data_IF_964970467453
#
_entry.id   IF_964970467453
#
_cell.length_a   1.000
_cell.length_b   1.000
_cell.length_c   1.000
_cell.angle_alpha   90.00
_cell.angle_beta   90.00
_cell.angle_gamma   90.00
#
_symmetry.space_group_name_H-M   'P 1'
#
loop_
_entity.id
_entity.type
_entity.pdbx_description
1 polymer ?
#
# COMPACT_ATOMS: atom_id res chain seq x y z
N UNK A 1 -22.86 27.67 10.36
CA UNK A 1 -21.81 27.28 10.86
C UNK A 1 -21.41 26.39 10.30
N UNK A 2 -19.77 26.23 10.09
CA UNK A 2 -19.05 26.08 9.13
C UNK A 2 -19.03 25.89 7.39
N UNK A 3 -18.48 26.65 6.65
CA UNK A 3 -18.23 26.20 5.75
C UNK A 3 -16.71 26.97 5.48
N UNK A 4 -15.58 26.07 5.53
CA UNK A 4 -14.46 26.07 5.69
C UNK A 4 -13.45 25.55 4.64
N UNK A 5 -13.40 26.31 3.69
CA UNK A 5 -11.83 26.41 3.09
C UNK A 5 -11.26 25.48 1.93
N UNK A 6 -11.88 25.45 0.81
CA UNK A 6 -11.56 24.93 -0.12
C UNK A 6 -10.72 26.16 -1.05
N UNK A 7 -10.14 27.03 -0.83
CA UNK A 7 -9.68 27.92 -1.26
C UNK A 7 -7.91 27.64 -1.44
N UNK A 8 -7.06 26.56 -0.77
CA UNK A 8 -5.70 26.54 -0.15
C UNK A 8 -4.96 25.82 -1.54
N UNK A 9 -6.29 24.48 -1.60
CA UNK A 9 -5.39 23.76 -2.58
C UNK A 9 -5.53 24.04 -4.36
N UNK A 10 -6.31 25.27 -4.20
CA UNK A 10 -6.33 25.38 -5.62
C UNK A 10 -5.37 26.51 -5.81
N UNK A 11 -4.82 27.95 -5.20
CA UNK A 11 -3.46 28.70 -5.38
C UNK A 11 -2.81 27.50 -5.73
N UNK A 12 -2.15 26.76 -4.86
CA UNK A 12 -0.55 25.58 -4.63
C UNK A 12 -0.88 25.05 -6.14
N UNK A 13 -2.04 24.47 -6.39
CA UNK A 13 -1.71 24.15 -7.70
C UNK A 13 -0.78 24.95 -9.21
N UNK A 14 -2.03 26.12 -8.82
CA UNK A 14 -1.42 27.18 -10.14
C UNK A 14 -0.23 27.73 -10.02
N UNK A 15 0.30 28.03 -8.77
CA UNK A 15 1.78 28.38 -8.29
C UNK A 15 2.61 27.39 -9.36
N UNK A 16 2.25 26.01 -8.56
CA UNK A 16 3.38 25.03 -9.90
C UNK A 16 3.25 24.84 -11.08
N UNK A 17 1.96 25.00 -11.63
CA UNK A 17 1.96 25.20 -13.02
C UNK A 17 2.61 26.48 -13.94
N UNK A 18 2.37 27.55 -13.23
CA UNK A 18 3.13 28.61 -13.87
C UNK A 18 4.54 28.66 -13.55
N UNK A 19 5.05 28.00 -12.87
CA UNK A 19 6.50 28.05 -12.19
C UNK A 19 7.10 27.02 -13.19
N UNK A 20 6.20 25.64 -13.85
CA UNK A 20 6.63 24.66 -14.58
C UNK A 20 6.64 25.11 -16.49
N UNK A 21 5.61 26.33 -16.46
CA UNK A 21 4.99 26.66 -17.81
C UNK A 21 6.32 27.91 -18.12
N UNK A 22 7.02 27.45 -18.47
CA UNK A 22 8.53 28.83 -18.83
C UNK A 22 8.34 29.89 -19.92
N UNK A 23 7.53 28.85 -20.97
CA UNK A 23 7.34 29.16 -22.30
C UNK A 23 6.01 30.40 -22.02
N UNK A 24 4.92 30.26 -21.32
CA UNK A 24 3.87 31.16 -20.62
C UNK A 24 2.80 30.32 -21.67
N UNK A 25 2.62 29.27 -22.38
CA UNK A 25 1.98 29.02 -23.86
C UNK A 25 0.68 27.78 -22.91
N UNK A 26 0.60 28.15 -21.75
CA UNK A 26 -0.47 27.32 -21.09
C UNK A 26 -0.58 26.08 -21.28
N UNK A 27 0.47 25.25 -21.65
CA UNK A 27 0.63 23.78 -21.30
C UNK A 27 1.92 23.70 -20.89
N UNK A 28 2.42 22.31 -20.75
CA UNK A 28 3.93 21.64 -20.44
C UNK A 28 4.53 20.77 -21.78
N UNK A 29 5.84 21.12 -22.20
CA UNK A 29 6.65 20.56 -23.11
C UNK A 29 6.58 19.27 -22.09
N UNK A 30 7.55 18.38 -23.23
CA UNK A 30 8.27 17.35 -22.71
C UNK A 30 9.71 17.66 -21.87
N UNK A 31 9.92 18.68 -22.04
CA UNK A 31 11.30 19.09 -21.52
C UNK A 31 11.02 19.51 -20.19
N UNK A 32 9.29 20.25 -20.26
CA UNK A 32 9.12 21.22 -18.82
C UNK A 32 8.78 20.08 -17.63
N UNK A 33 7.90 19.22 -17.92
CA UNK A 33 7.41 18.06 -17.44
C UNK A 33 8.47 17.08 -17.25
N UNK A 34 9.97 17.31 -17.75
CA UNK A 34 10.73 16.17 -16.94
C UNK A 34 11.11 16.17 -15.86
N UNK A 35 11.75 17.99 -15.56
CA UNK A 35 11.84 18.24 -14.52
C UNK A 35 11.18 17.73 -13.73
N UNK A 36 9.74 17.59 -13.27
CA UNK A 36 9.11 17.29 -12.01
C UNK A 36 8.67 15.47 -12.43
N UNK A 37 8.86 15.16 -13.42
CA UNK A 37 8.84 13.89 -13.49
C UNK A 37 10.03 13.14 -13.01
N UNK A 38 11.33 13.49 -12.90
CA UNK A 38 12.56 13.14 -12.17
C UNK A 38 12.47 12.93 -10.86
N UNK A 39 11.65 13.98 -10.07
CA UNK A 39 11.54 14.68 -9.16
C UNK A 39 10.60 13.42 -8.29
N UNK A 40 9.26 13.31 -8.80
CA UNK A 40 8.69 12.30 -8.95
C UNK A 40 8.84 10.82 -8.77
N UNK A 41 9.75 10.76 -10.03
CA UNK A 41 9.94 9.07 -10.09
C UNK A 41 11.16 8.85 -8.91
N UNK A 42 12.08 9.67 -8.55
CA UNK A 42 13.21 9.20 -7.71
C UNK A 42 12.37 9.65 -6.26
N UNK A 43 11.29 10.32 -6.08
CA UNK A 43 10.46 10.07 -4.80
C UNK A 43 10.36 8.59 -4.81
N UNK A 44 9.63 8.68 -5.84
CA UNK A 44 8.70 7.13 -5.90
C UNK A 44 9.52 5.32 -6.03
N UNK A 45 11.12 5.96 -6.28
CA UNK A 45 12.18 5.00 -5.92
C UNK A 45 12.13 4.64 -4.20
N UNK A 46 13.22 6.02 -3.62
CA UNK A 46 12.82 6.48 -2.59
C UNK A 46 12.03 5.93 -1.27
N UNK A 47 10.69 5.79 -1.41
CA UNK A 47 9.78 5.44 -0.96
C UNK A 47 9.91 4.02 -1.37
N UNK A 48 9.52 3.05 -2.21
CA UNK A 48 9.89 2.12 -2.80
C UNK A 48 11.01 1.15 -1.66
N UNK A 49 12.13 1.63 -1.79
CA UNK A 49 13.59 1.43 -0.94
C UNK A 49 12.60 1.57 0.75
N UNK A 50 12.28 2.23 0.90
CA UNK A 50 12.17 3.00 2.36
C UNK A 50 10.95 1.58 2.57
N UNK A 51 9.68 1.15 2.02
CA UNK A 51 8.77 0.07 2.14
C UNK A 51 9.38 -1.08 2.08
N UNK A 52 10.44 -1.55 1.43
CA UNK A 52 11.18 -2.84 1.62
C UNK A 52 12.44 -2.98 2.50
N UNK A 53 12.76 -1.52 3.09
CA UNK A 53 13.66 -1.82 4.16
C UNK A 53 12.62 -2.19 5.71
N UNK A 54 11.39 -1.16 5.72
CA UNK A 54 10.50 -1.50 6.79
C UNK A 54 9.96 -3.32 6.75
N UNK A 55 9.50 -3.79 5.96
CA UNK A 55 9.42 -4.83 5.55
C UNK A 55 10.13 -6.02 5.77
N UNK A 56 11.49 -5.91 5.67
CA UNK A 56 12.61 -6.65 6.34
C UNK A 56 12.96 -6.67 7.86
N UNK A 57 12.60 -5.66 8.16
CA UNK A 57 12.84 -5.05 9.86
C UNK A 57 11.60 -5.87 10.80
N UNK A 58 10.55 -5.52 9.91
CA UNK A 58 9.03 -5.94 10.83
C UNK A 58 8.67 -7.44 10.61
N UNK A 59 8.04 -7.94 11.75
CA UNK A 59 7.46 -9.08 12.13
C UNK A 59 6.00 -9.54 11.06
N UNK A 60 6.18 -10.44 10.23
CA UNK A 60 4.94 -10.50 8.87
C UNK A 60 3.59 -10.18 10.09
N UNK A 61 3.70 -10.80 11.25
CA UNK A 61 1.94 -10.88 11.83
C UNK A 61 2.00 -9.00 11.91
N UNK A 62 2.77 -8.46 12.79
CA UNK A 62 2.49 -7.00 12.78
C UNK A 62 2.44 -6.13 11.30
N UNK A 63 2.80 -6.94 10.27
CA UNK A 63 2.68 -5.94 9.04
C UNK A 63 1.27 -6.05 8.66
N UNK A 64 0.39 -7.10 8.86
CA UNK A 64 -0.73 -7.63 8.37
C UNK A 64 -1.85 -6.67 9.30
N UNK A 65 -1.50 -6.88 10.75
CA UNK A 65 -2.21 -5.78 11.63
C UNK A 65 -1.77 -4.52 11.47
N UNK A 66 -1.10 -3.91 10.85
CA UNK A 66 -0.51 -2.49 10.48
C UNK A 66 -1.69 -2.26 9.48
N UNK A 67 -1.64 -3.24 8.40
CA UNK A 67 -2.45 -3.37 6.95
C UNK A 67 -4.32 -3.13 7.23
N UNK A 68 -4.33 -3.90 8.39
CA UNK A 68 -5.93 -4.20 8.94
C UNK A 68 -6.49 -2.94 9.55
N UNK A 69 -5.32 -2.15 10.28
CA UNK A 69 -5.42 -1.38 11.50
C UNK A 69 -6.33 -1.64 12.11
N UNK A 70 -5.86 -2.85 12.88
CA UNK A 70 -6.22 -3.31 13.99
C UNK A 70 -5.58 -4.63 14.82
N UNK A 71 -5.77 -4.68 16.01
CA UNK A 71 -4.76 -6.09 16.53
C UNK A 71 -5.93 -7.41 16.50
N UNK A 72 -7.45 -6.84 16.15
CA UNK A 72 -8.18 -8.07 16.41
C UNK A 72 -8.59 -8.24 15.11
N UNK A 73 -7.84 -9.11 14.24
CA UNK A 73 -8.60 -9.78 12.79
C UNK A 73 -9.78 -10.41 13.10
N UNK A 74 -11.07 -9.99 12.18
CA UNK A 74 -11.78 -10.77 12.16
C UNK A 74 -12.23 -11.14 10.15
N UNK A 75 -13.46 -11.98 10.27
CA UNK A 75 -13.66 -12.50 8.80
C UNK A 75 -13.75 -11.33 7.84
N UNK A 76 -14.31 -10.15 8.48
CA UNK A 76 -14.06 -8.86 7.84
C UNK A 76 -13.46 -8.14 7.15
N UNK A 77 -12.43 -8.27 7.84
CA UNK A 77 -10.81 -7.83 7.54
C UNK A 77 -10.20 -8.71 6.44
N UNK A 78 -10.22 -9.99 7.10
CA UNK A 78 -9.72 -10.91 5.64
C UNK A 78 -10.04 -10.89 4.69
N UNK A 79 -11.20 -10.01 4.07
CA UNK A 79 -11.71 -9.93 2.82
C UNK A 79 -11.07 -8.68 1.91
N UNK A 80 -10.24 -7.47 3.38
CA UNK A 80 -9.54 -6.85 2.58
C UNK A 80 -7.96 -7.20 2.31
N UNK A 81 -8.13 -8.61 2.62
CA UNK A 81 -6.32 -9.01 1.94
C UNK A 81 -6.77 -9.88 0.83
N UNK A 82 -7.76 -10.33 0.38
CA UNK A 82 -7.60 -11.05 -0.82
C UNK A 82 -7.00 -10.34 -1.85
N UNK A 83 -7.34 -8.89 -1.92
CA UNK A 83 -6.83 -8.00 -3.05
C UNK A 83 -5.16 -7.98 -2.65
N UNK A 84 -4.58 -8.34 -2.16
CA UNK A 84 -3.32 -8.56 -1.60
C UNK A 84 -2.34 -9.61 -2.06
N UNK A 85 -2.85 -10.77 -2.35
CA UNK A 85 -2.42 -11.65 -3.12
C UNK A 85 -3.27 -12.40 -4.38
N UNK A 86 -2.48 -13.23 -5.51
CA UNK A 86 -3.51 -13.37 -6.68
C UNK A 86 -4.06 -14.81 -5.98
N UNK A 87 -5.52 -15.02 -6.62
CA UNK A 87 -6.31 -16.17 -6.26
C UNK A 87 -5.39 -17.41 -6.31
N UNK A 88 -4.36 -17.71 -7.26
CA UNK A 88 -3.64 -18.48 -7.65
C UNK A 88 -2.78 -19.01 -5.96
N UNK A 89 -2.67 -17.91 -5.39
CA UNK A 89 -1.15 -18.06 -4.62
C UNK A 89 -2.68 -18.75 -3.22
N UNK A 90 -3.56 -17.87 -3.17
CA UNK A 90 -4.61 -18.66 -2.06
C UNK A 90 -4.55 -20.15 -2.43
N UNK A 91 -5.55 -20.18 -3.64
CA UNK A 91 -5.51 -22.04 -3.53
C UNK A 91 -4.44 -22.88 -3.34
N UNK A 92 -3.43 -22.91 -4.26
CA UNK A 92 -2.34 -23.47 -4.21
C UNK A 92 -1.44 -23.64 -3.05
N UNK A 93 -1.38 -22.71 -2.28
CA UNK A 93 0.16 -22.14 -1.07
C UNK A 93 -1.08 -22.04 0.20
N UNK A 94 -1.53 -20.89 0.26
CA UNK A 94 -1.89 -20.53 1.51
C UNK A 94 -3.26 -21.61 2.40
N UNK A 95 -4.22 -21.81 1.58
CA UNK A 95 -5.69 -22.70 2.17
C UNK A 95 -5.31 -24.32 2.26
N UNK A 96 -4.25 -24.73 1.14
CA UNK A 96 -3.78 -25.89 1.92
C UNK A 96 -2.67 -26.01 3.13
N UNK A 97 -1.71 -24.98 3.10
CA UNK A 97 -0.60 -25.16 4.73
C UNK A 97 -2.13 -24.89 5.90
N UNK A 98 -2.95 -23.55 5.81
CA UNK A 98 -3.46 -24.17 6.45
C UNK A 98 -4.48 -25.12 6.96
N UNK A 99 -4.96 -25.79 6.29
CA UNK A 99 -5.72 -26.86 6.50
C UNK A 99 -4.63 -28.41 6.30
N UNK A 100 -3.56 -28.23 6.52
CA UNK A 100 -2.29 -29.02 6.66
C UNK A 100 -2.02 -28.70 8.39
N UNK A 101 -1.71 -27.69 8.70
CA UNK A 101 -1.40 -27.10 10.22
C UNK A 101 -2.65 -27.58 10.77
N UNK A 102 -3.70 -27.27 10.61
CA UNK A 102 -5.32 -27.67 11.54
C UNK A 102 -5.46 -29.49 11.39
N UNK A 103 -5.14 -30.06 10.58
CA UNK A 103 -4.96 -31.45 10.37
C UNK A 103 -4.30 -32.20 11.51
N UNK A 104 -3.16 -31.27 11.59
CA UNK A 104 -1.62 -31.70 12.80
C UNK A 104 -2.37 -31.40 14.26
N UNK A 105 -2.87 -30.42 14.19
CA UNK A 105 -3.62 -29.70 15.47
C UNK A 105 -4.71 -30.55 16.01
N UNK A 106 -5.87 -31.09 15.39
CA UNK A 106 -6.54 -32.09 15.27
C UNK A 106 -5.81 -33.71 15.65
N UNK A 107 -4.61 -34.04 15.65
CA UNK A 107 -4.12 -35.36 15.43
C UNK A 107 -3.06 -35.14 16.83
N UNK A 108 -2.72 -33.88 17.14
CA UNK A 108 -2.21 -33.70 19.06
C UNK A 108 -3.03 -34.35 19.82
N UNK A 109 -4.15 -33.46 19.49
CA UNK A 109 -5.37 -33.69 20.54
C UNK A 109 -5.73 -35.13 20.76
N UNK A 110 -5.89 -35.65 19.60
CA UNK A 110 -6.16 -37.26 19.35
C UNK A 110 -5.55 -38.28 20.18
N UNK A 111 -3.72 -37.47 20.15
CA UNK A 111 -2.85 -38.60 20.69
C UNK A 111 -2.44 -38.70 21.94
N UNK A 112 -3.64 -37.11 22.76
CA UNK A 112 -3.62 -37.09 24.02
C UNK A 112 -4.48 -37.46 25.45
N UNK A 113 -5.75 -38.35 24.33
CA UNK A 113 -6.35 -39.06 25.33
C UNK A 113 -6.38 -40.49 24.94
#
# INVERSE_FOLDING_TARGET
MNCFGSKKVTVLKNEIFDLMDTNGDNKLSKEELGIVAKHIWNHDILQAKNYVTKLQVRDPVDHVHLLLNTKNATKSHLKSLYGRLPYEKWADEVLPEMQRAELGRLKKVVSKQ
#
